data_IF_291395389309
#
_entry.id   IF_291395389309
#
_cell.length_a   1.000
_cell.length_b   1.000
_cell.length_c   1.000
_cell.angle_alpha   90.00
_cell.angle_beta   90.00
_cell.angle_gamma   90.00
#
_symmetry.space_group_name_H-M   'P 1'
#
loop_
_entity.id
_entity.type
_entity.pdbx_description
1 polymer ?
#
# COMPACT_ATOMS: atom_id res chain seq x y z
N UNK A 1 -4.38 0.43 30.01
CA UNK A 1 -5.11 -0.36 29.33
C UNK A 1 -4.61 -0.02 27.64
N UNK A 2 -3.52 -0.30 26.75
CA UNK A 2 -2.91 0.00 26.07
C UNK A 2 -3.80 -0.68 24.73
N UNK A 3 -4.68 0.23 24.10
CA UNK A 3 -5.63 -0.07 23.04
C UNK A 3 -4.36 -0.44 21.35
N UNK A 4 -4.50 -1.84 21.67
CA UNK A 4 -3.16 -2.06 20.55
C UNK A 4 -4.07 -2.10 18.94
N UNK A 5 -3.73 -0.90 18.30
CA UNK A 5 -4.31 -0.42 16.91
C UNK A 5 -3.77 -2.11 15.87
N UNK A 6 -4.81 -2.62 15.36
CA UNK A 6 -4.16 -3.78 14.17
C UNK A 6 -3.18 -2.99 13.89
N UNK A 7 -2.32 -3.78 13.69
CA UNK A 7 -1.15 -3.99 12.98
C UNK A 7 -0.83 -3.16 12.03
N UNK A 8 -1.77 -3.11 10.79
CA UNK A 8 -1.94 -2.12 9.26
C UNK A 8 -2.64 -0.98 9.81
N UNK A 9 -3.39 -0.65 11.08
CA UNK A 9 -3.46 0.68 10.49
C UNK A 9 -2.91 2.17 11.78
N UNK A 10 -2.64 2.78 11.62
CA UNK A 10 -1.87 3.68 12.31
C UNK A 10 -3.02 4.77 12.34
N UNK A 11 -2.74 5.92 13.50
CA UNK A 11 -3.00 7.09 13.59
C UNK A 11 -2.27 7.90 13.42
N UNK A 12 -2.56 9.00 12.67
CA UNK A 12 -1.57 10.10 12.04
C UNK A 12 -2.15 11.74 11.98
N UNK A 13 -2.24 11.85 12.89
CA UNK A 13 -2.78 13.21 13.82
C UNK A 13 -4.09 12.93 13.84
N UNK A 14 -5.11 13.07 13.11
CA UNK A 14 -6.84 13.15 13.45
C UNK A 14 -7.23 12.40 12.69
N UNK A 15 -6.84 11.62 11.41
CA UNK A 15 -6.89 10.64 11.05
C UNK A 15 -6.33 9.56 10.46
N UNK A 16 -7.13 7.93 10.50
CA UNK A 16 -6.45 7.26 10.28
C UNK A 16 -5.62 6.92 8.54
N UNK A 17 -4.54 6.15 8.98
CA UNK A 17 -3.18 5.27 7.66
C UNK A 17 -3.43 4.28 8.26
N UNK A 18 -3.55 3.62 6.06
CA UNK A 18 -2.90 1.75 6.60
C UNK A 18 -1.69 2.11 6.25
N UNK A 19 -1.08 0.73 7.05
CA UNK A 19 0.62 0.67 6.54
C UNK A 19 0.45 -0.81 6.12
N UNK A 20 0.87 -0.81 4.48
CA UNK A 20 1.13 -1.91 3.68
C UNK A 20 2.93 -2.36 3.72
N UNK A 21 3.14 -3.60 4.29
CA UNK A 21 4.52 -3.82 3.99
C UNK A 21 4.48 -4.21 2.49
N UNK A 22 6.15 -3.61 1.64
CA UNK A 22 5.86 -3.88 0.25
C UNK A 22 6.40 -5.94 0.41
N UNK A 23 6.06 -6.93 -0.55
CA UNK A 23 6.62 -7.64 -0.79
C UNK A 23 8.34 -7.69 -1.15
N UNK A 24 9.26 -8.34 -1.14
CA UNK A 24 10.46 -8.57 -2.16
C UNK A 24 10.67 -8.52 -3.39
N UNK A 25 9.72 -9.00 -3.72
CA UNK A 25 9.42 -9.17 -5.43
C UNK A 25 9.41 -7.72 -5.78
N UNK A 26 8.36 -6.54 -5.09
CA UNK A 26 7.94 -5.29 -5.63
C UNK A 26 9.04 -4.43 -5.00
N UNK A 27 9.73 -4.53 -4.34
CA UNK A 27 10.73 -3.55 -3.55
C UNK A 27 11.77 -3.45 -4.01
N UNK A 28 12.14 -4.06 -5.51
CA UNK A 28 13.30 -3.95 -6.74
C UNK A 28 12.79 -2.80 -7.36
N UNK A 29 11.52 -3.10 -7.78
CA UNK A 29 10.70 -1.97 -8.72
C UNK A 29 10.35 -0.61 -7.89
N UNK A 30 9.57 -0.93 -7.01
CA UNK A 30 9.29 0.37 -6.18
C UNK A 30 9.89 1.20 -5.47
N UNK A 31 11.41 0.43 -5.11
CA UNK A 31 12.22 1.41 -4.02
C UNK A 31 12.30 1.65 -2.55
N UNK A 32 10.96 1.09 -2.39
CA UNK A 32 10.62 0.86 -1.27
C UNK A 32 9.97 -0.20 -0.61
N UNK A 33 9.89 -0.38 1.10
CA UNK A 33 10.00 -1.72 1.35
C UNK A 33 8.87 -1.43 2.14
N UNK A 34 8.03 0.02 2.26
CA UNK A 34 6.71 -0.35 3.14
C UNK A 34 5.87 1.18 2.50
N UNK A 35 4.54 1.12 2.22
CA UNK A 35 3.39 2.19 2.12
C UNK A 35 2.51 2.30 3.07
N UNK A 36 2.80 3.62 2.86
CA UNK A 36 1.48 4.01 4.21
C UNK A 36 0.81 5.52 3.39
N UNK A 37 -0.63 4.76 3.62
CA UNK A 37 -1.69 5.41 2.73
C UNK A 37 -2.69 5.92 3.55
N UNK A 38 -2.81 7.31 3.62
CA UNK A 38 -3.87 7.75 4.31
C UNK A 38 -5.50 7.38 4.02
N UNK A 39 -6.23 7.02 5.36
CA UNK A 39 -7.57 6.48 5.02
C UNK A 39 -8.51 8.08 4.67
N UNK A 40 -8.12 8.92 5.57
CA UNK A 40 -9.59 10.32 5.37
C UNK A 40 -10.19 10.82 6.11
N UNK A 41 -10.41 8.97 7.12
CA UNK A 41 -11.35 8.97 8.65
C UNK A 41 -10.79 9.17 9.20
N UNK A 42 -11.54 10.12 10.40
CA UNK A 42 -10.99 9.74 11.88
C UNK A 42 -11.73 8.77 12.79
N UNK A 43 -13.00 7.75 12.01
CA UNK A 43 -13.26 6.78 12.40
C UNK A 43 -12.64 5.33 12.45
N UNK A 44 -12.47 4.95 13.27
CA UNK A 44 -11.69 3.25 13.74
C UNK A 44 -12.29 2.37 12.35
N UNK A 45 -13.69 2.01 12.77
CA UNK A 45 -14.73 1.23 11.95
C UNK A 45 -14.63 1.63 10.58
N UNK A 46 -14.81 2.79 9.96
CA UNK A 46 -14.40 3.52 8.65
C UNK A 46 -13.18 2.54 8.45
N UNK A 47 -11.97 3.00 9.14
CA UNK A 47 -10.68 2.62 8.57
C UNK A 47 -10.63 1.28 8.25
N UNK A 48 -10.93 0.00 9.42
CA UNK A 48 -11.15 -1.45 9.51
C UNK A 48 -12.26 -1.59 7.85
N UNK A 49 -13.02 -0.67 7.64
CA UNK A 49 -14.00 -1.37 6.58
C UNK A 49 -13.16 -1.13 5.02
N UNK A 50 -12.45 0.61 4.96
CA UNK A 50 -11.52 0.83 4.07
C UNK A 50 -10.13 0.56 4.00
N UNK A 51 -9.70 -0.25 4.82
CA UNK A 51 -8.36 -1.05 4.88
C UNK A 51 -7.99 -2.01 3.47
N UNK A 52 -9.04 -2.82 3.79
CA UNK A 52 -8.74 -4.16 2.53
C UNK A 52 -9.23 -3.14 1.15
N UNK A 53 -10.10 -2.45 0.93
CA UNK A 53 -9.75 -1.55 -0.06
C UNK A 53 -8.78 -0.63 -0.82
N UNK A 54 -8.11 -0.23 0.15
CA UNK A 54 -7.08 0.58 0.51
C UNK A 54 -5.91 -0.58 -0.10
N UNK A 55 -5.95 -1.58 0.31
CA UNK A 55 -5.10 -2.73 0.01
C UNK A 55 -4.95 -2.95 -1.03
N UNK A 56 -5.77 -3.38 -1.62
CA UNK A 56 -6.50 -3.70 -2.90
C UNK A 56 -5.82 -3.15 -3.96
N UNK A 57 -6.11 -1.67 -3.40
CA UNK A 57 -5.62 -0.57 -4.55
C UNK A 57 -4.18 -0.59 -4.55
N UNK A 58 -3.06 -0.61 -3.53
CA UNK A 58 -1.91 -0.52 -3.19
C UNK A 58 -0.99 -1.94 -3.97
N UNK A 59 -2.06 -3.12 -4.04
CA UNK A 59 -1.54 -4.30 -4.78
C UNK A 59 -1.63 -4.08 -5.78
N UNK A 60 -3.11 -3.45 -6.64
CA UNK A 60 -3.09 -3.19 -7.85
C UNK A 60 -1.94 -2.18 -8.66
N UNK A 61 -1.70 -1.39 -7.77
CA UNK A 61 -0.81 0.14 -8.16
C UNK A 61 0.75 -0.34 -8.08
N UNK A 62 1.24 -1.45 -7.20
CA UNK A 62 2.58 -2.68 -7.03
C UNK A 62 2.24 -3.19 -8.40
N UNK A 63 1.35 -3.71 -8.79
CA UNK A 63 1.21 -4.48 -10.24
C UNK A 63 1.49 -4.62 -11.25
N UNK A 64 0.71 -3.17 -11.43
CA UNK A 64 0.70 -1.77 -12.81
C UNK A 64 2.64 -1.76 -12.72
N UNK A 65 2.84 -1.43 -11.60
CA UNK A 65 4.02 -0.59 -11.99
C UNK A 65 5.59 -1.89 -12.21
N UNK A 66 5.17 -3.17 -12.12
CA UNK A 66 6.00 -4.49 -11.98
C UNK A 66 5.57 -4.72 -13.32
N UNK A 67 4.61 -4.80 -14.21
CA UNK A 67 4.48 -4.81 -15.72
C UNK A 67 4.82 -3.78 -16.31
N UNK A 68 4.69 -2.59 -16.20
CA UNK A 68 5.24 -1.22 -16.29
C UNK A 68 6.88 -1.47 -16.54
N UNK A 69 7.21 -1.98 -15.43
CA UNK A 69 8.48 -1.70 -15.15
C UNK A 69 9.42 -3.14 -16.07
N UNK A 70 8.82 -4.25 -16.26
CA UNK A 70 8.86 -5.39 -17.14
C UNK A 70 8.69 -4.61 -18.77
N UNK A 71 7.95 -3.74 -19.18
CA UNK A 71 7.72 -3.47 -20.33
C UNK A 71 8.82 -2.41 -21.12
N UNK A 72 9.70 -1.88 -19.96
CA UNK A 72 11.15 -1.57 -20.92
C UNK A 72 12.07 -2.45 -21.13
N UNK A 73 11.99 -3.92 -21.62
CA UNK A 73 12.19 -4.44 -22.14
C UNK A 73 12.03 -4.91 -23.36
N UNK A 74 10.82 -4.61 -24.16
CA UNK A 74 10.47 -4.52 -25.99
C UNK A 74 10.47 -3.60 -26.19
N UNK A 75 11.92 -2.83 -26.26
CA UNK A 75 12.44 -2.77 -27.70
C UNK A 75 13.61 -3.26 -28.32
N UNK A 76 13.32 -3.25 -29.50
CA UNK A 76 14.61 -3.67 -30.10
C UNK A 76 14.71 -4.95 -30.57
N UNK A 77 13.96 -5.95 -31.38
CA UNK A 77 14.57 -6.66 -32.78
C UNK A 77 13.93 -7.17 -33.96
N UNK A 78 14.03 -6.22 -35.01
CA UNK A 78 13.96 -6.91 -36.27
C UNK A 78 12.68 -7.05 -37.11
#
# INVERSE_FOLDING_TARGET
MTLQLPKFIMKRGDTYAVRYSIPKRFQAVVGRKEIVRSLGTNCLSEAIALRNDAIGEIEQELTARLEMGDMRCVSSNG
#
